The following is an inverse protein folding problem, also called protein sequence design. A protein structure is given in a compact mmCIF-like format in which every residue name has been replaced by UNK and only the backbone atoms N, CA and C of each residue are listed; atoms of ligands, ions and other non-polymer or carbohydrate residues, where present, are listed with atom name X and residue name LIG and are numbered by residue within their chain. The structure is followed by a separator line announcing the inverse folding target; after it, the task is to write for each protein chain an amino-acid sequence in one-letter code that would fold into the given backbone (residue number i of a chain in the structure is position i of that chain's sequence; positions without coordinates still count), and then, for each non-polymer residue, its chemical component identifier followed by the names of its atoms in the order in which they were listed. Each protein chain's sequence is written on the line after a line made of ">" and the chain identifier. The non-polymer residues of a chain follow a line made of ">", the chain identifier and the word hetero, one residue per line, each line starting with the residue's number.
data_IF_195095972447
#
_entry.id   IF_195095972447
#
_cell.length_a   1.000
_cell.length_b   1.000
_cell.length_c   1.000
_cell.angle_alpha   90.00
_cell.angle_beta   90.00
_cell.angle_gamma   90.00
#
_symmetry.space_group_name_H-M   'P 1'
#
loop_
_entity.id
_entity.type
_entity.pdbx_description
1 polymer ?
#
# COMPACT_ATOMS: atom_id res chain seq x y z
N UNK A 1 5.13 3.21 8.62
CA UNK A 1 5.10 2.74 9.52
C UNK A 1 4.47 1.49 9.32
N UNK A 2 4.82 -0.09 9.97
CA UNK A 2 4.41 -0.95 10.28
C UNK A 2 2.89 -1.06 10.79
N UNK A 3 1.51 -2.10 10.23
CA UNK A 3 0.48 -1.86 10.64
C UNK A 3 0.28 -3.55 10.80
N UNK A 4 -0.71 -3.84 11.49
CA UNK A 4 -1.15 -4.93 11.56
C UNK A 4 -2.42 -4.96 10.87
N UNK A 5 -2.35 -5.38 9.69
CA UNK A 5 -3.65 -5.76 8.73
C UNK A 5 -3.82 -6.76 8.50
N UNK A 6 -5.31 -7.18 8.64
CA UNK A 6 -5.44 -8.60 8.13
C UNK A 6 -4.66 -9.93 8.31
N UNK A 7 -4.42 -9.85 9.83
CA UNK A 7 -4.21 -10.43 10.70
C UNK A 7 -2.21 -10.94 10.13
N UNK A 8 -2.08 -9.61 9.59
CA UNK A 8 -0.17 -9.31 8.77
C UNK A 8 0.62 -8.17 9.36
N UNK A 9 1.61 -8.26 9.43
CA UNK A 9 2.53 -6.83 9.11
C UNK A 9 2.53 -6.07 7.68
N UNK A 10 1.82 -4.67 7.67
CA UNK A 10 2.36 -4.23 6.75
C UNK A 10 2.94 -3.24 6.90
N UNK A 11 3.66 -2.54 5.88
CA UNK A 11 4.40 -1.38 6.19
C UNK A 11 3.47 -0.19 5.02
N UNK A 12 2.74 0.35 5.62
CA UNK A 12 1.94 1.96 5.12
C UNK A 12 2.70 3.45 5.15
N UNK A 13 2.94 3.66 4.14
CA UNK A 13 3.87 4.94 4.19
C UNK A 13 2.61 6.40 3.57
N UNK A 14 2.00 7.37 4.06
CA UNK A 14 1.05 8.21 3.82
C UNK A 14 1.88 9.50 3.36
N UNK A 15 1.55 9.95 2.03
CA UNK A 15 2.05 11.46 1.79
C UNK A 15 0.77 12.44 1.15
N UNK A 16 1.07 13.53 1.33
CA UNK A 16 -0.13 14.62 0.66
C UNK A 16 -1.39 14.75 2.01
N UNK A 17 -2.53 15.50 1.51
CA UNK A 17 -3.59 16.07 2.09
C UNK A 17 -4.49 15.91 0.82
N UNK A 18 -6.13 15.48 1.55
CA UNK A 18 -7.26 15.99 0.98
C UNK A 18 -7.61 13.73 0.55
N UNK A 19 -8.69 13.59 -0.21
CA UNK A 19 -9.36 12.33 -0.67
C UNK A 19 -8.43 11.38 -0.44
N UNK A 20 -8.29 9.86 0.41
CA UNK A 20 -7.86 9.17 0.50
C UNK A 20 -7.92 8.02 -0.88
N UNK A 21 -6.29 8.08 -1.00
CA UNK A 21 -6.31 7.14 -1.97
C UNK A 21 -5.54 6.20 -2.01
N UNK A 22 -5.49 4.57 -2.12
CA UNK A 22 -4.35 3.76 -1.86
C UNK A 22 -3.35 3.09 -2.87
N UNK A 23 -2.20 2.79 -2.37
CA UNK A 23 -1.31 2.85 -3.76
C UNK A 23 -1.04 1.07 -3.48
N UNK A 24 -0.78 0.20 -3.93
CA UNK A 24 -0.63 -1.11 -3.93
C UNK A 24 1.61 -1.09 -4.45
N UNK A 25 2.70 -1.38 -3.71
CA UNK A 25 3.59 -1.38 -4.25
C UNK A 25 3.55 -2.77 -4.50
N UNK A 26 4.23 -2.86 -5.58
CA UNK A 26 4.49 -4.18 -6.21
C UNK A 26 6.07 -4.38 -6.22
N UNK A 27 6.29 -5.70 -6.40
CA UNK A 27 7.55 -6.41 -6.55
C UNK A 27 8.91 -6.00 -7.25
N UNK A 28 8.31 -5.56 -8.67
CA UNK A 28 9.01 -5.25 -9.93
C UNK A 28 8.87 -3.80 -10.52
N UNK A 29 8.71 -3.13 -9.27
CA UNK A 29 8.46 -1.35 -9.68
C UNK A 29 9.72 -0.94 -9.43
N UNK A 30 10.60 -0.34 -9.89
CA UNK A 30 11.76 0.71 -9.07
C UNK A 30 11.51 1.62 -8.37
N UNK A 31 11.75 1.84 -7.34
CA UNK A 31 11.56 2.82 -6.31
C UNK A 31 11.32 4.05 -6.54
N UNK A 32 11.88 4.73 -7.81
CA UNK A 32 11.65 5.76 -7.94
C UNK A 32 10.44 6.21 -9.03
N UNK A 33 10.35 4.56 -10.06
CA UNK A 33 9.23 5.06 -10.87
C UNK A 33 7.84 5.03 -9.79
N UNK A 34 7.26 4.18 -8.35
CA UNK A 34 6.82 4.59 -7.38
C UNK A 34 6.72 5.94 -6.95
N UNK A 35 7.85 6.29 -6.55
CA UNK A 35 8.15 7.62 -5.68
C UNK A 35 7.14 8.73 -6.98
N UNK A 36 7.52 8.65 -8.11
CA UNK A 36 7.25 9.76 -8.93
C UNK A 36 5.85 9.49 -9.19
N UNK A 37 5.32 8.56 -8.80
CA UNK A 37 3.63 8.10 -9.27
C UNK A 37 3.03 8.44 -7.82
N UNK A 38 3.35 8.28 -6.89
CA UNK A 38 3.26 8.86 -5.57
C UNK A 38 2.83 10.43 -5.65
N UNK A 39 3.74 11.18 -5.90
CA UNK A 39 4.16 12.45 -5.87
C UNK A 39 3.34 13.02 -6.74
N UNK A 40 3.36 12.16 -8.10
CA UNK A 40 2.30 13.15 -8.66
C UNK A 40 0.35 12.68 -8.33
N UNK A 41 0.50 11.56 -7.73
CA UNK A 41 -1.03 11.67 -6.67
C UNK A 41 -1.25 12.52 -5.93
N UNK A 42 -0.14 12.60 -4.78
CA UNK A 42 -0.08 13.38 -3.42
C UNK A 42 -0.52 15.21 -4.14
N UNK A 43 -0.31 15.15 -4.99
CA UNK A 43 -0.59 16.53 -5.63
C UNK A 43 -2.20 17.34 -5.20
N UNK A 44 -3.57 16.64 -4.48
CA UNK A 44 -4.34 16.68 -4.70
C UNK A 44 -5.26 15.43 -3.53
N UNK A 45 -4.65 14.19 -3.20
CA UNK A 45 -4.94 13.44 -2.62
C UNK A 45 -4.48 12.83 -1.34
N UNK A 46 -4.58 12.10 -0.28
CA UNK A 46 -3.36 11.65 0.45
C UNK A 46 -3.42 10.50 0.46
N UNK A 47 -2.42 9.98 -0.31
CA UNK A 47 -1.76 8.18 -0.54
C UNK A 47 -1.47 7.85 0.35
N UNK A 48 -1.52 6.49 0.64
CA UNK A 48 -0.92 5.67 1.45
C UNK A 48 -0.45 4.61 0.12
N UNK A 49 1.00 4.77 0.02
CA UNK A 49 1.44 3.75 -0.64
C UNK A 49 1.45 2.34 0.35
N UNK A 50 1.35 1.02 0.59
CA UNK A 50 1.76 -0.29 1.41
C UNK A 50 2.42 -1.61 0.94
N UNK A 51 3.48 -2.02 1.17
CA UNK A 51 4.21 -2.94 0.57
C UNK A 51 3.35 -4.05 0.82
N UNK A 52 3.30 -4.70 0.09
CA UNK A 52 3.05 -6.49 0.08
C UNK A 52 3.77 -7.15 1.57
N UNK A 53 2.95 -8.49 2.02
CA UNK A 53 3.76 -9.49 3.01
C UNK A 53 4.63 -10.06 1.79
N UNK A 54 6.08 -9.77 2.92
CA UNK A 54 7.55 -10.03 1.72
C UNK A 54 8.05 -9.25 1.31
N UNK A 55 7.48 -8.16 0.87
CA UNK A 55 7.54 -7.14 0.14
C UNK A 55 8.44 -6.06 0.72
N UNK A 56 9.44 -5.17 0.05
CA UNK A 56 9.77 -3.95 0.35
C UNK A 56 10.28 -3.82 1.50
N UNK A 57 9.22 -3.28 2.82
CA UNK A 57 9.56 -3.20 4.07
C UNK A 57 8.87 -4.16 5.00
N UNK A 58 7.82 -4.85 4.75
CA UNK A 58 6.94 -5.41 5.30
C UNK A 58 7.71 -6.86 4.82
N UNK A 59 7.70 -7.08 7.01
CA UNK A 59 8.14 -8.75 7.36
C UNK A 59 7.09 -9.30 6.15
N UNK A 60 7.48 -11.04 6.02
CA UNK A 60 6.67 -12.17 5.48
C UNK A 60 6.34 -12.84 6.83
N UNK A 61 5.50 -13.23 6.83
CA UNK A 61 4.55 -14.19 7.68
C UNK A 61 4.32 -15.73 6.87
N UNK A 62 4.99 -15.89 5.70
CA UNK A 62 4.95 -17.15 5.16
C UNK A 62 4.04 -17.48 3.89
N UNK A 63 3.27 -16.55 4.06
CA UNK A 63 1.78 -16.54 2.98
C UNK A 63 2.43 -16.34 1.26
N UNK A 64 2.11 -16.78 0.54
CA UNK A 64 2.00 -16.25 -1.26
C UNK A 64 1.23 -14.90 -1.23
N UNK A 65 2.78 -13.89 -1.63
CA UNK A 65 1.70 -12.30 -1.69
C UNK A 65 1.28 -12.73 -2.98
N UNK A 66 1.30 -13.33 -4.16
CA UNK A 66 0.02 -13.42 -4.92
C UNK A 66 -1.44 -13.94 -4.86
N UNK A 67 -1.65 -14.56 -3.81
CA UNK A 67 -2.81 -15.33 -3.00
C UNK A 67 -3.18 -14.16 -2.60
N UNK A 68 -2.73 -13.41 -1.72
CA UNK A 68 -3.31 -12.75 -0.49
C UNK A 68 -3.82 -11.25 -0.69
N UNK A 69 -2.73 -10.80 -1.84
CA UNK A 69 -2.52 -9.86 -2.47
C UNK A 69 -4.32 -9.02 -2.35
N UNK A 70 -5.29 -9.35 -2.66
CA UNK A 70 -6.39 -8.68 -3.33
C UNK A 70 -7.23 -8.43 -1.79
N UNK A 71 -6.88 -9.71 -0.96
CA UNK A 71 -7.17 -9.21 0.43
C UNK A 71 -6.70 -8.17 1.44
N UNK A 72 -5.29 -8.36 1.05
CA UNK A 72 -4.79 -7.51 1.86
C UNK A 72 -4.87 -6.19 1.36
N UNK A 73 -5.24 -5.71 -0.12
CA UNK A 73 -5.41 -5.06 -0.77
C UNK A 73 -7.26 -4.19 0.03
N UNK A 74 -8.61 -5.21 0.33
CA UNK A 74 -8.90 -4.73 0.61
C UNK A 74 -8.86 -4.38 2.40
N UNK A 75 -8.31 -5.46 3.04
CA UNK A 75 -8.36 -4.89 4.29
C UNK A 75 -7.58 -3.48 4.63
N UNK A 76 -6.70 -2.80 3.72
CA UNK A 76 -6.15 -1.95 3.95
C UNK A 76 -6.79 -0.45 3.39
N UNK A 77 -7.76 -0.59 1.97
CA UNK A 77 -8.98 0.04 1.99
C UNK A 77 -9.82 0.33 3.26
N UNK A 78 -10.15 -0.59 3.99
CA UNK A 78 -11.58 -1.01 5.14
C UNK A 78 -10.35 0.11 6.31
N UNK A 79 -9.02 -0.24 6.70
CA UNK A 79 -8.67 -0.15 7.71
C UNK A 79 -8.82 1.39 7.25
N UNK A 80 -7.59 2.10 6.31
CA UNK A 80 -7.61 3.32 5.93
C UNK A 80 -9.01 4.43 5.76
N UNK A 81 -10.59 3.66 5.57
CA UNK A 81 -11.58 4.13 5.21
C UNK A 81 -11.19 4.94 3.65
N UNK A 82 -10.65 4.60 3.01
CA UNK A 82 -10.00 4.77 1.25
C UNK A 82 -11.28 4.36 0.23
N UNK A 83 -11.47 5.26 -0.59
CA UNK A 83 -13.09 4.79 -1.45
C UNK A 83 -12.38 4.14 -2.78
N UNK A 84 -11.24 4.68 -3.14
CA UNK A 84 -10.81 3.65 -4.19
C UNK A 84 -8.98 3.56 -3.83
N UNK A 85 -8.76 2.57 -5.17
CA UNK A 85 -6.57 2.11 -5.66
C UNK A 85 -6.32 2.50 -6.61
N UNK A 86 -5.70 2.60 -6.94
CA UNK A 86 -4.61 2.97 -7.61
C UNK A 86 -3.70 1.97 -8.09
N UNK A 87 -3.29 1.58 -8.87
CA UNK A 87 -1.80 0.62 -9.20
C UNK A 87 -0.89 1.59 -9.77
#
# INVERSE_FOLDING_TARGET
>A
MLTTINGKELWLETTGEGPRVVRVSWPRWDKHVLRRRVNALASGNQVTAFDLEGHGRAPSAGTSPFQAGPEDLGAVLDHLGASSASM
#
